data_IF_022995719083
#
_entry.id   IF_022995719083
#
_cell.length_a   1.000
_cell.length_b   1.000
_cell.length_c   1.000
_cell.angle_alpha   90.00
_cell.angle_beta   90.00
_cell.angle_gamma   90.00
#
_symmetry.space_group_name_H-M   'P 1'
#
loop_
_entity.id
_entity.type
_entity.pdbx_description
1 polymer ?
#
# COMPACT_ATOMS: atom_id res chain seq x y z
N UNK A 1 19.65 27.56 25.78
CA UNK A 1 18.85 28.64 25.43
C UNK A 1 18.14 27.90 24.29
N UNK A 2 17.33 26.20 24.19
CA UNK A 2 16.70 25.77 23.33
C UNK A 2 15.18 26.27 23.58
N UNK A 3 15.33 27.12 22.62
CA UNK A 3 13.91 27.71 21.94
C UNK A 3 12.37 26.88 21.78
N UNK A 4 11.56 27.06 22.37
CA UNK A 4 10.57 26.44 22.28
C UNK A 4 10.01 26.29 21.19
N UNK A 5 10.36 25.43 20.15
CA UNK A 5 9.79 25.43 18.66
C UNK A 5 8.26 24.97 19.26
N UNK A 6 7.44 26.12 18.89
CA UNK A 6 5.57 26.09 19.11
C UNK A 6 5.68 24.72 17.53
N UNK A 7 4.82 24.08 18.52
CA UNK A 7 4.56 22.49 18.15
C UNK A 7 3.45 22.97 16.60
N UNK A 8 3.35 22.83 15.55
CA UNK A 8 3.24 23.18 14.27
C UNK A 8 1.43 23.05 14.72
N UNK A 9 0.63 24.03 14.15
CA UNK A 9 -0.83 24.10 13.60
C UNK A 9 -0.97 23.00 12.46
N UNK A 10 -1.92 22.66 12.65
CA UNK A 10 -2.56 21.71 11.43
C UNK A 10 -2.11 22.52 9.71
N UNK A 11 -1.92 22.15 9.08
CA UNK A 11 -1.83 23.57 8.01
C UNK A 11 -2.92 22.80 6.94
N UNK A 12 -3.46 24.04 6.15
CA UNK A 12 -4.75 23.90 5.00
C UNK A 12 -4.64 22.57 4.63
N UNK A 13 -6.17 22.38 4.37
CA UNK A 13 -6.53 20.98 3.68
C UNK A 13 -6.64 21.33 1.98
N UNK A 14 -6.68 22.60 1.22
CA UNK A 14 -6.49 22.83 0.00
C UNK A 14 -5.47 22.04 -0.82
N UNK A 15 -6.65 22.18 -2.14
CA UNK A 15 -5.50 21.35 -3.30
C UNK A 15 -6.33 19.88 -3.70
N UNK A 16 -6.84 19.04 -2.38
CA UNK A 16 -7.68 18.01 -3.01
C UNK A 16 -8.79 18.02 -4.56
N UNK A 17 -8.38 16.60 -4.62
CA UNK A 17 -9.01 17.13 -6.38
C UNK A 17 -10.36 16.37 -6.51
N UNK A 18 -10.82 15.91 -5.46
CA UNK A 18 -11.97 15.76 -4.44
C UNK A 18 -12.05 15.51 -3.38
N UNK A 19 -13.25 15.09 -2.53
CA UNK A 19 -13.37 14.72 -1.57
C UNK A 19 -14.32 13.94 -1.53
N UNK A 20 -14.27 12.68 -0.75
CA UNK A 20 -15.39 11.48 -0.52
C UNK A 20 -15.86 11.29 0.75
N UNK A 21 -16.67 11.04 1.17
CA UNK A 21 -17.57 10.87 2.35
C UNK A 21 -17.59 12.40 2.96
N UNK A 22 -17.72 13.08 2.47
CA UNK A 22 -17.74 14.68 3.18
C UNK A 22 -17.60 15.63 1.69
N UNK A 23 -18.43 16.92 2.43
CA UNK A 23 -18.55 18.06 1.75
C UNK A 23 -16.72 18.06 2.08
N UNK A 24 -15.92 19.45 1.11
CA UNK A 24 -14.63 19.70 1.23
C UNK A 24 -14.52 20.28 2.78
N UNK A 25 -13.54 19.85 3.78
CA UNK A 25 -13.07 20.57 4.52
C UNK A 25 -12.25 21.58 4.81
N UNK A 26 -12.85 22.60 5.52
CA UNK A 26 -11.16 23.36 5.87
C UNK A 26 -10.61 23.14 7.55
N UNK A 27 -9.33 23.40 7.38
CA UNK A 27 -8.68 23.07 8.92
C UNK A 27 -9.38 24.09 9.85
N UNK A 28 -9.49 24.99 9.57
CA UNK A 28 -10.33 26.35 10.40
C UNK A 28 -11.79 25.85 10.80
N UNK A 29 -12.42 24.91 10.37
CA UNK A 29 -13.60 24.24 10.57
C UNK A 29 -13.47 22.74 11.07
N UNK A 30 -12.19 22.70 11.89
CA UNK A 30 -12.11 21.14 12.24
C UNK A 30 -11.70 22.00 13.77
N UNK A 31 -11.51 23.34 13.98
CA UNK A 31 -10.80 23.60 15.48
C UNK A 31 -12.14 23.35 16.23
N UNK A 32 -11.99 22.58 17.71
CA UNK A 32 -12.69 22.33 18.65
C UNK A 32 -13.33 21.20 18.66
N UNK A 33 -12.87 19.89 17.26
CA UNK A 33 -12.54 18.39 17.62
C UNK A 33 -10.94 17.85 18.07
N UNK A 34 -10.81 16.53 17.88
CA UNK A 34 -9.74 15.85 18.13
C UNK A 34 -9.52 15.35 16.73
N UNK A 35 -8.44 15.93 15.73
CA UNK A 35 -8.33 15.32 14.28
C UNK A 35 -7.36 14.56 14.41
N UNK A 36 -7.65 13.30 13.20
CA UNK A 36 -6.53 12.32 13.26
C UNK A 36 -6.24 12.32 11.67
N UNK A 37 -5.26 12.94 11.09
CA UNK A 37 -4.89 12.72 9.86
C UNK A 37 -4.03 11.30 9.29
N UNK A 38 -4.59 11.12 8.45
CA UNK A 38 -4.27 9.49 7.94
C UNK A 38 -3.86 9.17 6.82
N UNK A 39 -2.38 9.76 6.43
CA UNK A 39 -1.48 9.59 5.08
C UNK A 39 -1.41 8.22 4.38
N UNK A 40 -2.09 7.79 3.01
CA UNK A 40 -2.58 6.57 2.61
C UNK A 40 -2.19 6.69 1.07
N UNK A 41 -2.20 5.16 0.52
CA UNK A 41 -1.89 5.19 -1.17
C UNK A 41 -2.78 3.46 -0.60
N UNK A 42 -3.90 3.46 -1.95
CA UNK A 42 -4.52 2.34 -2.24
C UNK A 42 -3.28 1.25 -2.40
N UNK A 43 -2.43 1.03 -2.84
CA UNK A 43 -1.57 -0.11 -2.44
C UNK A 43 -0.46 -0.06 -1.50
N UNK A 44 -0.06 0.59 -0.72
CA UNK A 44 1.01 0.30 0.18
C UNK A 44 0.19 -0.68 0.88
N UNK A 45 0.75 -2.02 1.38
CA UNK A 45 0.28 -3.12 2.04
C UNK A 45 0.83 -2.24 3.76
N UNK A 46 1.35 -1.89 3.81
CA UNK A 46 2.04 -1.58 5.62
C UNK A 46 0.69 -0.18 5.47
N UNK A 47 0.16 0.13 4.85
CA UNK A 47 -1.19 1.25 5.09
C UNK A 47 -2.62 0.20 5.10
N UNK A 48 -2.49 -1.08 4.30
CA UNK A 48 -3.53 -1.98 4.25
C UNK A 48 -3.81 -2.35 5.47
N UNK A 49 -2.52 -2.76 6.33
CA UNK A 49 -2.91 -3.48 7.83
C UNK A 49 -2.54 -2.40 8.63
N UNK A 50 -2.91 -0.79 8.42
CA UNK A 50 -2.91 -0.24 9.78
C UNK A 50 -4.35 0.01 9.27
N UNK A 51 -5.59 0.61 8.35
CA UNK A 51 -6.06 0.81 7.92
C UNK A 51 -7.42 0.27 8.80
N UNK A 52 -7.30 -1.09 9.58
CA UNK A 52 -8.63 -1.81 10.43
C UNK A 52 -8.46 -0.92 12.04
N UNK A 53 -7.27 -0.31 12.07
CA UNK A 53 -7.64 0.46 13.44
C UNK A 53 -8.05 1.61 13.27
N UNK A 54 -7.56 2.35 12.03
CA UNK A 54 -7.97 3.70 11.60
C UNK A 54 -9.39 3.97 11.46
N UNK A 55 -9.94 2.87 11.09
CA UNK A 55 -11.73 2.14 10.85
C UNK A 55 -11.90 2.31 12.35
N UNK A 56 -11.31 1.38 13.19
CA UNK A 56 -11.94 0.84 14.56
C UNK A 56 -11.98 2.10 15.49
N UNK A 57 -11.01 3.00 15.37
CA UNK A 57 -10.91 4.16 15.88
C UNK A 57 -11.72 5.04 15.67
N UNK A 58 -11.92 5.64 14.31
CA UNK A 58 -13.65 6.52 13.73
C UNK A 58 -14.71 5.58 14.45
N UNK A 59 -15.11 4.52 14.27
CA UNK A 59 -16.63 4.19 15.14
C UNK A 59 -16.05 4.21 16.15
N UNK A 60 -15.40 3.91 16.96
CA UNK A 60 -14.94 3.78 18.62
C UNK A 60 -15.38 5.59 19.05
N UNK A 61 -14.78 6.39 18.36
CA UNK A 61 -14.37 7.49 18.95
C UNK A 61 -15.12 9.19 18.01
N UNK A 62 -16.20 8.92 17.21
CA UNK A 62 -16.72 10.17 16.49
C UNK A 62 -16.98 10.62 17.50
N UNK A 63 -18.48 10.21 18.17
CA UNK A 63 -18.97 10.51 19.12
C UNK A 63 -18.14 11.22 20.39
N UNK A 64 -17.28 11.00 20.23
CA UNK A 64 -16.75 11.50 21.22
C UNK A 64 -15.71 12.68 20.62
N UNK A 65 -16.13 13.27 19.85
CA UNK A 65 -15.34 14.54 19.12
C UNK A 65 -14.13 14.34 17.99
N UNK A 66 -14.03 13.20 17.72
CA UNK A 66 -12.81 12.27 17.02
C UNK A 66 -13.42 12.60 15.55
N UNK A 67 -12.35 13.69 14.61
CA UNK A 67 -12.77 13.39 13.17
C UNK A 67 -11.23 12.79 12.93
N UNK A 68 -11.25 11.76 11.83
CA UNK A 68 -10.30 10.83 10.99
C UNK A 68 -10.83 11.73 9.51
N UNK A 69 -9.49 11.72 8.77
CA UNK A 69 -9.20 12.22 7.55
C UNK A 69 -8.59 11.37 6.98
N UNK A 70 -8.78 11.06 6.11
CA UNK A 70 -7.74 10.38 5.39
C UNK A 70 -7.28 11.25 3.86
N UNK A 71 -5.89 11.32 4.00
CA UNK A 71 -5.15 11.88 2.74
C UNK A 71 -4.88 11.26 2.11
N UNK A 72 -5.64 10.89 1.26
CA UNK A 72 -5.11 9.67 -0.11
C UNK A 72 -4.03 10.55 -1.31
N UNK A 73 -2.80 10.04 -0.93
CA UNK A 73 -1.69 10.67 -2.15
C UNK A 73 -1.41 9.22 -2.58
N UNK A 74 -1.43 9.14 -4.05
CA UNK A 74 -0.88 8.36 -4.67
C UNK A 74 0.37 8.16 -5.25
N UNK A 75 0.61 6.76 -4.92
CA UNK A 75 2.34 6.64 -4.86
C UNK A 75 3.02 5.85 -6.50
N UNK A 76 1.41 5.39 -7.14
CA UNK A 76 1.76 5.16 -8.90
C UNK A 76 0.93 6.07 -9.22
N UNK A 77 1.11 6.71 -10.49
CA UNK A 77 0.11 7.16 -11.57
C UNK A 77 -1.59 6.43 -12.07
N UNK A 78 -1.94 5.57 -11.68
CA UNK A 78 -3.21 4.79 -11.89
C UNK A 78 -3.77 5.12 -10.43
N UNK A 79 -3.54 5.19 -9.38
CA UNK A 79 -3.96 5.58 -7.98
C UNK A 79 -4.16 7.30 -8.00
N UNK A 80 -4.13 7.90 -9.26
CA UNK A 80 -5.21 9.38 -9.39
C UNK A 80 -6.12 8.49 -9.61
N UNK A 81 -6.66 7.97 -10.20
CA UNK A 81 -8.34 7.63 -10.52
C UNK A 81 -8.91 7.84 -9.72
N UNK A 82 -9.76 8.38 -9.31
CA UNK A 82 -10.88 8.36 -8.48
C UNK A 82 -12.14 7.48 -8.12
N UNK A 83 -12.54 7.28 -9.19
CA UNK A 83 -12.74 5.99 -9.53
C UNK A 83 -12.28 4.55 -8.89
N UNK A 84 -11.32 4.56 -8.94
CA UNK A 84 -10.43 3.65 -8.25
C UNK A 84 -10.20 3.74 -6.85
N UNK A 85 -10.08 5.22 -6.04
CA UNK A 85 -9.50 5.58 -4.99
C UNK A 85 -11.52 5.03 -4.15
N UNK A 86 -12.52 5.70 -4.83
CA UNK A 86 -14.06 5.72 -4.28
C UNK A 86 -14.14 3.75 -4.41
N UNK A 87 -13.95 3.10 -4.66
CA UNK A 87 -14.24 1.66 -4.88
C UNK A 87 -13.42 1.15 -3.50
N UNK A 88 -12.21 1.48 -3.80
CA UNK A 88 -11.39 1.17 -2.61
C UNK A 88 -11.71 1.68 -1.24
N UNK A 89 -12.28 2.71 -1.31
CA UNK A 89 -12.68 3.29 0.44
C UNK A 89 -14.44 2.43 0.35
N UNK A 90 -15.36 2.29 -0.21
CA UNK A 90 -16.66 1.33 -0.13
C UNK A 90 -16.16 -0.05 0.10
N UNK A 91 -15.26 -0.58 -0.59
CA UNK A 91 -14.92 -2.17 -0.95
C UNK A 91 -14.29 -2.16 0.89
N UNK A 92 -13.54 -1.10 1.69
CA UNK A 92 -13.18 -1.49 3.10
C UNK A 92 -13.70 -0.85 4.16
N UNK A 93 -14.99 -0.67 3.74
CA UNK A 93 -15.68 0.55 4.59
C UNK A 93 -15.21 1.48 5.64
N UNK A 94 -14.43 2.25 4.67
CA UNK A 94 -14.39 3.68 4.83
C UNK A 94 -15.09 4.33 4.68
N UNK A 95 -15.96 5.00 6.01
CA UNK A 95 -16.60 6.05 5.76
C UNK A 95 -16.41 7.19 6.88
N UNK A 96 -15.36 7.25 7.18
CA UNK A 96 -14.60 8.63 7.65
C UNK A 96 -14.34 9.98 6.37
N UNK A 97 -14.37 11.09 6.21
CA UNK A 97 -13.73 11.62 4.78
C UNK A 97 -12.51 11.46 4.36
N UNK A 98 -12.57 11.66 2.95
CA UNK A 98 -11.31 11.44 2.33
C UNK A 98 -11.31 12.26 1.26
N UNK A 99 -9.72 12.64 1.10
CA UNK A 99 -8.90 13.89 0.65
C UNK A 99 -8.36 13.53 -0.53
N UNK A 100 -8.73 13.16 -1.51
CA UNK A 100 -7.81 13.16 -2.55
C UNK A 100 -6.67 13.55 -2.89
N UNK A 101 -5.47 13.47 -2.66
CA UNK A 101 -4.47 14.74 -2.52
C UNK A 101 -3.60 14.48 -4.24
N UNK A 102 -4.52 14.29 -5.10
CA UNK A 102 -3.88 13.83 -6.69
C UNK A 102 -2.31 14.53 -7.06
N UNK A 103 -2.18 16.06 -5.96
CA UNK A 103 -1.27 16.98 -6.66
C UNK A 103 -0.48 17.03 -5.52
N UNK A 104 0.12 16.13 -4.68
CA UNK A 104 0.86 16.22 -3.45
C UNK A 104 0.83 17.43 -2.49
N UNK A 105 -0.34 18.23 -2.48
CA UNK A 105 -0.51 19.72 -1.68
C UNK A 105 -0.58 19.48 -0.07
N UNK A 106 -1.62 18.39 -0.27
CA UNK A 106 -2.27 18.36 1.49
C UNK A 106 -0.47 17.60 1.80
N UNK A 107 0.17 16.38 1.08
CA UNK A 107 1.06 15.61 1.62
C UNK A 107 2.40 16.49 1.45
N UNK A 108 2.43 18.21 0.75
CA UNK A 108 3.14 18.53 1.13
C UNK A 108 3.51 19.88 2.40
N UNK A 109 2.16 20.30 2.43
CA UNK A 109 1.85 21.44 3.33
C UNK A 109 2.14 20.35 4.97
N UNK A 110 2.07 19.36 5.03
CA UNK A 110 2.08 18.50 6.74
C UNK A 110 3.84 18.09 6.39
N UNK A 111 4.68 18.38 5.35
CA UNK A 111 5.89 18.51 5.16
C UNK A 111 5.86 16.73 5.43
N UNK A 112 5.27 16.08 5.05
CA UNK A 112 5.02 14.26 4.67
C UNK A 112 6.42 13.43 3.76
N UNK A 113 6.65 12.44 4.30
CA UNK A 113 7.36 11.90 3.83
C UNK A 113 7.71 10.16 3.94
N UNK A 114 6.00 9.91 3.78
CA UNK A 114 5.89 8.33 4.58
C UNK A 114 4.46 7.83 4.46
N UNK A 115 4.46 6.79 3.79
CA UNK A 115 3.08 6.09 3.70
C UNK A 115 3.33 4.74 4.81
N UNK A 116 2.14 4.54 5.64
CA UNK A 116 1.20 5.09 6.03
C UNK A 116 2.00 6.43 7.05
N UNK A 117 1.37 7.59 7.40
CA UNK A 117 1.81 8.47 7.95
C UNK A 117 0.01 8.83 8.85
N UNK A 118 0.50 8.69 10.43
CA UNK A 118 -0.60 9.36 11.53
C UNK A 118 0.17 10.77 11.57
N UNK A 119 -0.99 11.97 11.69
CA UNK A 119 -0.90 13.22 12.54
C UNK A 119 -1.79 13.21 13.71
N UNK A 120 -1.52 13.40 14.99
CA UNK A 120 -2.83 13.81 16.21
C UNK A 120 -2.98 15.42 16.56
N UNK A 121 -3.86 15.67 16.38
CA UNK A 121 -3.79 17.17 16.23
C UNK A 121 -5.52 17.66 17.28
N UNK A 122 -5.10 18.57 18.36
CA UNK A 122 -6.09 18.57 19.14
C UNK A 122 -7.54 19.95 19.08
N UNK A 123 -7.85 20.10 19.59
CA UNK A 123 -8.85 21.01 20.02
C UNK A 123 -8.60 22.48 19.21
N UNK A 124 -7.36 22.70 19.52
CA UNK A 124 -7.03 23.77 19.03
C UNK A 124 -6.41 23.59 17.73
N UNK A 125 -6.28 22.96 17.62
CA UNK A 125 -5.46 22.28 15.96
C UNK A 125 -4.36 22.55 16.09
N UNK A 126 -3.30 22.19 17.03
CA UNK A 126 -2.05 21.92 17.35
C UNK A 126 -1.82 20.41 16.82
N UNK A 127 -0.74 20.22 16.57
CA UNK A 127 -0.06 18.78 15.74
C UNK A 127 0.76 18.44 17.53
N UNK A 128 0.01 17.48 18.08
CA UNK A 128 0.32 16.75 19.40
C UNK A 128 1.29 15.46 19.41
N UNK A 129 1.35 14.73 18.37
CA UNK A 129 1.78 13.55 17.91
C UNK A 129 1.92 13.26 16.34
N UNK A 130 2.95 12.39 15.50
CA UNK A 130 3.08 11.51 14.57
C UNK A 130 3.60 10.77 14.74
N UNK A 131 3.17 9.52 13.80
CA UNK A 131 3.38 8.12 13.84
C UNK A 131 4.04 8.10 12.17
N UNK A 132 5.26 8.12 11.67
CA UNK A 132 5.54 7.57 10.21
C UNK A 132 6.13 5.90 10.66
N UNK A 133 5.42 5.14 9.66
CA UNK A 133 4.86 3.74 9.21
C UNK A 133 4.28 3.22 9.92
N UNK A 134 4.03 1.44 9.88
CA UNK A 134 2.74 0.89 10.17
C UNK A 134 3.77 0.75 11.77
N UNK A 135 2.32 0.46 12.71
CA UNK A 135 2.63 0.00 14.03
C UNK A 135 2.25 1.16 14.99
N UNK A 136 2.43 1.17 15.97
CA UNK A 136 2.22 1.99 17.52
C UNK A 136 0.58 2.09 17.49
N UNK A 137 -0.04 1.10 17.69
CA UNK A 137 -1.55 1.26 17.66
C UNK A 137 -1.88 1.42 18.98
N UNK A 138 -1.80 0.55 20.05
CA UNK A 138 -1.94 0.93 21.42
C UNK A 138 -1.25 2.30 21.54
N UNK A 139 -0.15 2.90 21.64
CA UNK A 139 0.35 4.13 21.73
C UNK A 139 -0.69 4.90 21.41
N UNK A 140 -0.85 5.30 19.40
CA UNK A 140 -1.64 5.93 19.27
C UNK A 140 -3.22 5.78 19.91
N UNK A 141 -3.91 5.31 19.76
CA UNK A 141 -5.41 4.55 20.75
C UNK A 141 -4.93 5.85 21.97
N UNK A 142 -3.70 5.69 22.74
CA UNK A 142 -3.46 6.26 24.11
C UNK A 142 -3.26 7.95 23.51
N UNK A 143 -3.02 8.11 22.96
CA UNK A 143 -2.95 9.68 22.22
C UNK A 143 -4.04 9.99 21.97
N UNK A 144 -5.16 9.63 21.38
CA UNK A 144 -6.26 10.09 20.73
C UNK A 144 -7.27 9.71 22.12
N UNK A 145 -7.07 8.80 23.13
CA UNK A 145 -8.18 8.64 23.74
C UNK A 145 -7.82 10.23 25.01
N UNK A 146 -5.95 10.27 24.82
CA UNK A 146 -6.03 11.59 25.88
C UNK A 146 -6.15 13.59 25.33
N UNK A 147 -6.26 13.07 24.25
CA UNK A 147 -6.99 14.00 23.66
C UNK A 147 -8.33 14.40 23.53
N UNK A 148 -9.17 13.42 23.37
CA UNK A 148 -10.13 13.49 23.61
C UNK A 148 -10.72 13.60 25.33
N UNK A 149 -9.60 13.32 25.73
CA UNK A 149 -10.12 13.58 27.45
C UNK A 149 -11.06 12.39 28.12
N UNK A 150 -11.15 11.45 27.35
CA UNK A 150 -11.43 9.72 27.72
C UNK A 150 -10.74 8.76 28.25
N UNK A 151 -10.95 7.56 29.12
CA UNK A 151 -10.27 6.61 29.31
C UNK A 151 -11.19 5.07 29.09
N UNK A 152 -10.68 4.54 28.19
CA UNK A 152 -11.33 3.17 27.86
C UNK A 152 -10.42 1.91 27.30
N UNK A 153 -10.49 1.02 27.42
CA UNK A 153 -9.79 -0.14 26.99
C UNK A 153 -9.15 0.20 25.50
N UNK A 154 -7.92 -0.24 25.25
CA UNK A 154 -7.68 0.01 23.62
C UNK A 154 -8.64 -1.07 22.59
N UNK A 155 -9.06 -0.11 21.57
CA UNK A 155 -9.72 -0.79 20.52
C UNK A 155 -8.89 -1.95 20.07
N UNK A 156 -9.36 -3.46 20.48
CA UNK A 156 -9.23 -4.43 19.56
C UNK A 156 -9.57 -4.12 18.31
N UNK A 157 -8.54 -5.05 17.57
CA UNK A 157 -8.50 -5.27 16.13
C UNK A 157 -8.05 -6.32 15.70
N UNK A 158 -8.41 -7.45 14.28
CA UNK A 158 -8.35 -8.58 14.12
C UNK A 158 -8.22 -8.19 12.97
N UNK A 159 -6.99 -7.67 11.88
CA UNK A 159 -6.70 -7.92 10.52
C UNK A 159 -7.10 -9.02 10.17
N UNK A 160 -7.84 -9.80 8.91
CA UNK A 160 -7.70 -10.67 8.42
C UNK A 160 -7.16 -10.20 6.83
N UNK A 161 -6.99 -11.51 6.27
CA UNK A 161 -6.67 -11.26 4.94
C UNK A 161 -4.87 -10.38 4.22
N UNK A 162 -5.24 -9.67 4.10
CA UNK A 162 -4.04 -8.82 3.46
C UNK A 162 -4.30 -7.20 4.89
N UNK A 163 -4.92 -7.24 5.43
CA UNK A 163 -4.96 -6.45 6.76
C UNK A 163 -4.60 -7.39 7.54
N UNK A 164 -4.52 -8.46 7.56
CA UNK A 164 -3.55 -8.92 8.57
C UNK A 164 -2.32 -8.47 8.85
N UNK A 165 -1.41 -8.79 10.37
CA UNK A 165 -0.40 -8.65 10.90
C UNK A 165 0.76 -9.52 9.85
N UNK A 166 1.76 -8.40 9.91
CA UNK A 166 3.20 -9.06 9.18
C UNK A 166 3.47 -9.94 10.08
N UNK A 167 4.23 -10.99 9.93
CA UNK A 167 5.29 -11.38 10.36
C UNK A 167 6.86 -10.99 10.56
N UNK A 168 6.69 -9.86 11.80
CA UNK A 168 7.98 -8.93 11.16
C UNK A 168 9.40 -9.79 11.45
N UNK A 169 9.18 -10.56 12.38
CA UNK A 169 10.24 -12.00 12.67
C UNK A 169 11.43 -12.61 11.45
N UNK A 170 10.27 -12.32 10.36
CA UNK A 170 10.49 -13.01 9.20
C UNK A 170 10.50 -12.33 7.58
N UNK A 171 10.08 -10.64 8.12
CA UNK A 171 10.31 -10.00 7.39
C UNK A 171 11.75 -9.50 6.84
N UNK A 172 12.65 -9.69 5.73
CA UNK A 172 13.88 -9.75 5.17
C UNK A 172 13.66 -9.13 4.06
N UNK A 173 13.36 -9.52 3.37
CA UNK A 173 12.56 -8.67 1.89
C UNK A 173 11.94 -6.94 2.04
N UNK A 174 12.80 -5.67 1.56
CA UNK A 174 12.11 -4.65 1.24
C UNK A 174 11.22 -4.52 0.00
N UNK A 175 10.22 -3.50 -0.13
CA UNK A 175 9.94 -3.41 -1.29
C UNK A 175 10.20 -3.09 -2.49
N UNK A 176 10.21 -3.86 -3.51
CA UNK A 176 10.84 -4.02 -4.37
C UNK A 176 10.27 -3.65 -5.82
N UNK A 177 10.34 -2.43 -6.23
CA UNK A 177 10.12 -1.51 -7.43
C UNK A 177 10.50 -1.85 -8.86
N UNK A 178 9.92 -1.79 -9.99
CA UNK A 178 10.25 -2.80 -10.97
C UNK A 178 10.50 -1.82 -12.02
N UNK A 179 9.77 -0.30 -11.63
CA UNK A 179 10.52 0.54 -13.10
C UNK A 179 11.55 1.16 -13.37
N UNK A 180 12.61 1.46 -14.38
CA UNK A 180 13.59 2.58 -14.04
C UNK A 180 13.86 3.19 -12.93
N UNK A 181 12.73 4.49 -12.61
CA UNK A 181 12.94 5.32 -11.86
C UNK A 181 13.02 5.19 -10.59
N UNK A 182 13.31 3.43 -9.59
CA UNK A 182 12.72 3.36 -8.26
C UNK A 182 13.59 1.49 -8.52
N UNK A 183 13.40 1.65 -9.27
CA UNK A 183 13.39 -0.48 -9.83
C UNK A 183 15.00 -0.81 -9.51
N UNK A 184 15.45 -1.58 -8.40
CA UNK A 184 16.97 -2.14 -8.11
C UNK A 184 16.82 -3.12 -8.40
N UNK A 185 18.33 -4.33 -8.15
CA UNK A 185 18.35 -5.56 -8.12
C UNK A 185 17.53 -6.32 -9.34
N UNK A 186 17.25 -5.67 -10.32
CA UNK A 186 16.78 -6.55 -11.89
C UNK A 186 17.98 -7.41 -11.98
N UNK A 187 17.95 -8.72 -11.74
CA UNK A 187 18.62 -9.74 -12.45
C UNK A 187 18.79 -10.15 -13.83
N UNK A 188 17.77 -9.84 -14.76
CA UNK A 188 17.60 -10.89 -15.80
C UNK A 188 19.20 -10.20 -16.83
N UNK A 189 20.13 -10.86 -18.10
CA UNK A 189 21.08 -11.05 -17.73
C UNK A 189 20.94 -9.64 -19.00
N UNK A 190 20.28 -9.56 -19.76
CA UNK A 190 20.46 -8.58 -21.14
C UNK A 190 20.73 -6.80 -20.00
N UNK A 191 20.79 -6.69 -18.78
CA UNK A 191 19.69 -5.84 -18.27
C UNK A 191 18.55 -5.17 -18.93
N UNK A 192 18.46 -3.62 -18.04
CA UNK A 192 16.86 -2.89 -18.44
C UNK A 192 16.94 -2.21 -20.20
N UNK A 193 16.31 -2.75 -20.84
CA UNK A 193 15.81 -1.90 -22.14
C UNK A 193 14.92 -0.78 -21.93
N UNK A 194 15.05 0.46 -21.46
CA UNK A 194 14.52 1.81 -21.00
C UNK A 194 13.48 2.17 -22.33
N UNK A 195 12.53 2.20 -21.96
CA UNK A 195 10.73 2.44 -22.37
C UNK A 195 10.75 1.33 -24.20
N UNK A 196 11.57 0.55 -24.19
CA UNK A 196 11.79 -0.50 -25.43
C UNK A 196 11.25 -1.67 -25.17
N UNK A 197 10.23 -2.14 -25.83
CA UNK A 197 9.94 -3.72 -25.63
C UNK A 197 11.30 -4.30 -25.84
N UNK A 198 11.61 -5.64 -25.43
CA UNK A 198 12.59 -6.29 -25.32
C UNK A 198 12.35 -7.93 -24.82
N UNK A 199 13.24 -9.01 -25.10
CA UNK A 199 13.13 -10.41 -24.85
C UNK A 199 13.94 -10.40 -23.38
N UNK A 200 13.76 -10.73 -22.81
CA UNK A 200 14.20 -11.52 -21.06
C UNK A 200 14.29 -12.61 -20.54
N UNK A 201 15.45 -12.92 -20.19
CA UNK A 201 15.42 -14.40 -19.68
C UNK A 201 15.44 -14.52 -17.92
N UNK A 202 14.45 -15.06 -17.04
CA UNK A 202 14.99 -15.30 -15.68
C UNK A 202 16.76 -16.00 -15.51
N UNK A 203 17.18 -15.82 -15.17
CA UNK A 203 18.52 -16.37 -14.73
C UNK A 203 18.80 -18.00 -14.14
N UNK A 204 19.19 -19.06 -14.36
CA UNK A 204 19.30 -20.17 -13.19
C UNK A 204 19.34 -20.01 -12.32
N UNK A 205 20.09 -18.58 -11.55
CA UNK A 205 20.03 -18.49 -10.08
C UNK A 205 19.64 -17.53 -10.03
N UNK A 206 18.50 -16.42 -9.12
CA UNK A 206 17.98 -15.72 -8.10
C UNK A 206 18.82 -15.32 -7.29
N UNK A 207 19.06 -14.39 -6.47
CA UNK A 207 19.64 -13.92 -5.44
C UNK A 207 18.59 -13.46 -4.23
N UNK A 208 18.78 -13.58 -3.49
CA UNK A 208 17.88 -12.94 -2.71
C UNK A 208 17.91 -11.74 -2.82
N UNK A 209 16.27 -10.95 -2.78
CA UNK A 209 15.81 -9.46 -2.93
C UNK A 209 16.33 -9.02 -4.24
N UNK A 210 16.34 -10.04 -5.01
CA UNK A 210 16.45 -9.72 -6.69
C UNK A 210 15.20 -10.63 -7.49
N UNK A 211 15.01 -9.55 -8.64
CA UNK A 211 14.14 -10.01 -9.91
C UNK A 211 14.26 -10.20 -11.08
N UNK A 212 13.51 -10.68 -11.58
CA UNK A 212 13.70 -11.27 -13.49
C UNK A 212 12.73 -11.54 -14.21
N UNK A 213 12.68 -11.14 -15.45
CA UNK A 213 11.78 -10.86 -16.20
C UNK A 213 12.02 -12.27 -17.22
N UNK A 214 11.20 -12.89 -17.79
CA UNK A 214 10.81 -13.48 -18.83
C UNK A 214 9.95 -13.42 -20.16
N UNK A 215 10.44 -13.55 -21.08
CA UNK A 215 9.41 -13.67 -21.98
C UNK A 215 9.26 -11.73 -22.74
N UNK A 216 8.76 -11.07 -23.52
CA UNK A 216 8.57 -9.93 -23.97
C UNK A 216 8.05 -8.43 -22.87
N UNK A 217 8.76 -7.53 -22.46
CA UNK A 217 8.31 -6.66 -21.47
C UNK A 217 8.64 -5.10 -22.26
N UNK A 218 8.50 -4.35 -21.78
CA UNK A 218 8.44 -3.05 -21.90
C UNK A 218 8.74 -2.71 -20.68
N UNK A 219 9.83 -2.20 -20.24
CA UNK A 219 10.74 -1.64 -18.81
C UNK A 219 9.87 -0.01 -18.92
N UNK A 220 8.95 0.34 -18.24
CA UNK A 220 9.02 2.26 -18.03
C UNK A 220 9.17 2.62 -16.35
N UNK A 221 8.81 4.23 -16.41
CA UNK A 221 9.71 4.88 -15.42
C UNK A 221 9.17 3.91 -14.16
N UNK A 222 7.85 3.87 -14.06
CA UNK A 222 7.31 3.16 -12.79
C UNK A 222 6.56 1.92 -12.59
N UNK A 223 6.85 1.06 -13.97
CA UNK A 223 6.23 0.16 -13.80
C UNK A 223 6.76 -1.10 -15.00
N UNK A 224 6.63 -2.49 -15.22
CA UNK A 224 6.86 -2.94 -16.19
C UNK A 224 6.18 -3.66 -16.93
N UNK A 225 5.49 -3.62 -17.93
CA UNK A 225 4.67 -4.30 -18.50
C UNK A 225 4.70 -5.53 -19.52
N UNK A 226 3.90 -6.31 -19.67
CA UNK A 226 3.51 -7.43 -20.06
C UNK A 226 3.17 -7.35 -21.68
N UNK A 227 4.24 -7.50 -22.86
CA UNK A 227 3.56 -6.77 -24.02
C UNK A 227 3.35 -8.26 -24.86
N UNK A 228 3.45 -9.65 -24.12
CA UNK A 228 2.78 -10.92 -25.00
C UNK A 228 1.95 -11.86 -23.74
N UNK A 229 1.25 -12.51 -24.04
CA UNK A 229 0.68 -13.73 -23.40
C UNK A 229 2.21 -14.80 -23.17
N UNK A 230 2.03 -15.21 -21.81
CA UNK A 230 3.45 -16.34 -21.00
C UNK A 230 4.42 -15.10 -20.94
N UNK A 231 4.18 -13.95 -20.80
CA UNK A 231 5.57 -13.16 -20.24
C UNK A 231 5.48 -13.65 -18.64
N UNK A 232 6.60 -13.62 -17.68
CA UNK A 232 7.02 -14.17 -16.61
C UNK A 232 7.84 -12.57 -15.91
N UNK A 233 7.64 -12.89 -14.27
CA UNK A 233 8.30 -11.70 -13.80
C UNK A 233 8.40 -12.91 -12.46
N UNK A 234 9.80 -13.04 -12.03
CA UNK A 234 10.04 -13.70 -10.66
C UNK A 234 11.13 -12.91 -9.84
N UNK A 235 10.78 -13.47 -8.37
CA UNK A 235 11.09 -13.27 -7.16
C UNK A 235 11.82 -13.81 -6.17
N UNK A 236 12.42 -13.49 -5.57
CA UNK A 236 13.37 -14.45 -4.67
C UNK A 236 13.31 -13.31 -3.55
N UNK A 237 12.63 -13.80 -2.08
CA UNK A 237 11.93 -13.13 -1.11
C UNK A 237 12.35 -14.36 -0.18
N UNK A 238 12.02 -13.01 1.05
CA UNK A 238 11.96 -13.95 2.71
C UNK A 238 11.32 -13.23 3.52
N UNK A 239 9.60 -13.72 3.45
CA UNK A 239 8.66 -13.24 4.56
C UNK A 239 7.70 -14.06 3.95
N UNK A 240 6.67 -14.20 5.35
CA UNK A 240 5.86 -14.91 4.60
C UNK A 240 5.05 -14.66 3.89
N UNK A 241 4.48 -13.53 3.41
CA UNK A 241 3.86 -12.89 2.32
C UNK A 241 4.49 -12.43 1.62
N UNK A 242 3.76 -12.21 -0.08
CA UNK A 242 4.69 -11.69 -0.92
C UNK A 242 3.02 -11.43 -1.71
N UNK A 243 3.27 -9.95 -2.42
CA UNK A 243 1.99 -9.22 -2.99
C UNK A 243 3.05 -8.42 -4.16
N UNK A 244 1.95 -8.32 -5.24
CA UNK A 244 2.45 -7.81 -6.44
C UNK A 244 1.30 -6.35 -6.74
N UNK A 245 1.70 -5.86 -6.97
CA UNK A 245 0.91 -4.28 -7.41
C UNK A 245 1.05 -3.98 -8.82
N UNK A 246 -0.46 -4.56 -9.17
CA UNK A 246 -0.83 -4.46 -10.20
C UNK A 246 -1.78 -3.92 -11.08
N UNK A 247 -2.01 -3.66 -12.54
CA UNK A 247 -2.93 -2.80 -13.02
C UNK A 247 -2.59 -3.46 -14.23
N UNK A 248 -4.20 -3.70 -14.99
CA UNK A 248 -4.57 -4.04 -16.60
C UNK A 248 -4.30 -2.75 -17.71
N UNK A 249 -4.00 -1.27 -16.95
CA UNK A 249 -4.19 -0.48 -17.83
C UNK A 249 -5.85 -0.56 -18.39
N UNK A 250 -5.41 -0.80 -19.81
CA UNK A 250 -7.16 -0.56 -20.74
C UNK A 250 -7.34 -2.46 -21.19
N UNK A 251 -6.48 -2.97 -20.55
CA UNK A 251 -6.69 -4.22 -20.92
C UNK A 251 -7.94 -4.95 -20.96
N UNK A 252 -8.48 -6.21 -21.35
CA UNK A 252 -9.48 -7.00 -20.35
C UNK A 252 -9.09 -7.67 -19.55
N UNK A 253 -9.75 -8.08 -18.17
CA UNK A 253 -8.98 -9.11 -17.24
C UNK A 253 -8.29 -9.99 -17.43
N UNK A 254 -6.41 -9.87 -17.32
CA UNK A 254 -5.79 -10.81 -17.49
C UNK A 254 -5.80 -12.01 -16.60
N UNK A 255 -6.06 -12.91 -16.87
CA UNK A 255 -5.57 -14.44 -15.98
C UNK A 255 -3.97 -14.75 -15.82
N UNK A 256 -3.71 -14.89 -15.00
CA UNK A 256 -2.42 -15.08 -14.59
C UNK A 256 -2.28 -16.56 -13.33
N UNK A 257 -1.06 -16.99 -13.39
CA UNK A 257 -0.52 -18.22 -12.84
C UNK A 257 0.91 -17.85 -11.62
N UNK A 258 0.73 -18.42 -10.82
CA UNK A 258 1.73 -18.08 -9.73
C UNK A 258 2.56 -19.88 -9.38
N UNK A 259 4.18 -19.72 -9.59
CA UNK A 259 4.51 -20.78 -8.83
C UNK A 259 5.43 -20.24 -7.42
N UNK A 260 5.70 -20.95 -6.89
CA UNK A 260 6.45 -21.00 -5.66
C UNK A 260 7.56 -22.23 -5.49
N UNK A 261 8.58 -21.39 -5.76
CA UNK A 261 10.05 -22.27 -6.38
C UNK A 261 9.50 -23.83 -7.37
N UNK A 262 9.16 -22.77 -8.26
CA UNK A 262 8.40 -23.93 -9.47
C UNK A 262 7.31 -24.90 -9.53
N UNK A 263 6.66 -24.59 -8.19
CA UNK A 263 5.67 -25.63 -8.17
C UNK A 263 4.25 -24.98 -7.20
N UNK A 264 3.18 -25.64 -8.05
CA UNK A 264 1.86 -24.91 -7.35
C UNK A 264 1.59 -24.15 -5.69
N UNK A 265 1.17 -23.51 -5.21
CA UNK A 265 1.52 -22.75 -4.07
C UNK A 265 1.01 -23.40 -3.13
N UNK A 266 -0.07 -24.26 -3.51
CA UNK A 266 -0.87 -25.77 -3.13
C UNK A 266 -1.34 -24.47 -1.51
N UNK A 267 -1.71 -24.98 0.02
CA UNK A 267 -1.60 -24.61 0.71
C UNK A 267 -0.92 -23.36 1.66
N UNK A 268 0.26 -22.52 0.74
CA UNK A 268 1.05 -21.15 0.92
C UNK A 268 0.35 -20.28 -0.10
N UNK A 269 -1.09 -20.25 -0.61
CA UNK A 269 -1.57 -19.20 -1.60
C UNK A 269 -1.97 -17.91 -0.73
N UNK A 270 -2.05 -17.11 -1.22
CA UNK A 270 -2.66 -15.85 -0.97
C UNK A 270 -3.83 -15.29 -0.91
N UNK A 271 -4.85 -14.50 -0.90
CA UNK A 271 -6.15 -14.59 -0.60
C UNK A 271 -6.44 -14.32 -1.96
N UNK A 272 -5.65 -14.07 -3.31
CA UNK A 272 -6.10 -13.57 -4.62
C UNK A 272 -5.72 -14.25 -5.49
N UNK A 273 -5.27 -15.79 -5.30
CA UNK A 273 -4.83 -17.16 -5.88
C UNK A 273 -5.12 -18.09 -5.56
N UNK A 274 -5.92 -18.97 -6.12
CA UNK A 274 -6.00 -20.46 -5.60
C UNK A 274 -5.20 -21.37 -5.33
N UNK A 275 -5.39 -22.42 -4.51
CA UNK A 275 -4.17 -23.53 -4.29
C UNK A 275 -3.72 -23.87 -5.90
N UNK A 276 -4.18 -24.01 -6.93
CA UNK A 276 -3.54 -24.30 -7.91
C UNK A 276 -2.46 -23.39 -8.98
N UNK A 277 -2.68 -22.06 -8.01
CA UNK A 277 -1.80 -20.83 -8.33
C UNK A 277 -2.77 -19.82 -9.18
N UNK A 278 -3.72 -20.18 -9.70
CA UNK A 278 -4.63 -19.12 -10.60
C UNK A 278 -4.90 -17.67 -10.06
N UNK A 279 -4.74 -16.71 -10.39
CA UNK A 279 -5.50 -15.84 -10.38
C UNK A 279 -6.21 -15.20 -11.61
N UNK A 280 -6.70 -13.55 -11.24
CA UNK A 280 -6.88 -13.13 -12.28
C UNK A 280 -7.06 -11.25 -11.86
N UNK A 281 -5.83 -10.72 -12.65
CA UNK A 281 -6.45 -9.32 -12.59
C UNK A 281 -7.20 -8.49 -13.08
N UNK A 282 -8.13 -8.11 -12.33
CA UNK A 282 -8.76 -6.96 -12.84
C UNK A 282 -8.75 -5.70 -12.72
N UNK A 283 -8.28 -5.39 -11.64
CA UNK A 283 -8.03 -3.80 -11.09
C UNK A 283 -6.66 -3.59 -10.94
N UNK A 284 -6.90 -2.42 -10.43
CA UNK A 284 -5.29 -1.29 -10.11
C UNK A 284 -5.52 -1.89 -8.20
N UNK A 285 -4.48 -2.62 -7.66
CA UNK A 285 -4.78 -2.74 -6.66
C UNK A 285 -3.45 -3.56 -6.50
N UNK A 286 -3.11 -3.85 -4.98
CA UNK A 286 -2.09 -4.69 -4.66
C UNK A 286 -2.92 -6.15 -4.43
N UNK A 287 -2.00 -7.45 -5.02
CA UNK A 287 -2.47 -8.31 -4.62
C UNK A 287 -1.85 -9.57 -4.30
N UNK A 288 -2.41 -10.30 -3.00
CA UNK A 288 -1.50 -11.23 -2.06
C UNK A 288 -1.65 -12.35 -2.83
N UNK A 289 -0.26 -12.72 -3.18
CA UNK A 289 -0.09 -13.96 -4.09
C UNK A 289 0.10 -15.61 -3.15
N UNK A 290 1.12 -15.22 -1.99
CA UNK A 290 1.78 -16.36 -1.17
C UNK A 290 1.53 -15.69 -0.23
N UNK A 291 0.53 -17.00 0.65
CA UNK A 291 1.03 -16.74 2.39
C UNK A 291 1.53 -17.85 2.41
N UNK A 292 2.86 -17.47 3.31
CA UNK A 292 3.82 -19.39 3.56
C UNK A 292 2.94 -20.22 4.55
N UNK A 293 2.72 -20.64 4.20
CA UNK A 293 2.06 -22.20 5.69
C UNK A 293 3.10 -22.88 6.03
N UNK A 294 2.81 -22.43 7.14
CA UNK A 294 3.99 -23.71 8.39
C UNK A 294 5.41 -22.47 8.55
N UNK A 295 6.78 -23.15 8.57
CA UNK A 295 8.02 -22.02 8.63
C UNK A 295 7.96 -21.65 7.81
N UNK A 296 8.50 -20.65 7.83
CA UNK A 296 8.83 -19.32 6.67
C UNK A 296 10.15 -19.31 6.56
N UNK A 297 10.44 -18.98 5.15
CA UNK A 297 11.57 -19.24 4.03
C UNK A 297 11.93 -18.57 3.39
N UNK A 298 13.15 -18.56 3.14
CA UNK A 298 13.57 -17.80 1.12
C UNK A 298 12.65 -18.64 0.31
N UNK A 299 11.59 -17.75 -0.44
CA UNK A 299 11.25 -18.62 -1.63
C UNK A 299 11.25 -17.96 -3.07
N UNK A 300 11.41 -18.33 -4.17
CA UNK A 300 10.73 -17.89 -5.56
C UNK A 300 9.51 -17.84 -6.02
N UNK A 301 8.92 -16.70 -6.00
CA UNK A 301 7.42 -16.79 -6.50
C UNK A 301 8.03 -16.29 -8.04
N UNK A 302 7.03 -16.76 -8.84
CA UNK A 302 7.36 -16.67 -10.58
C UNK A 302 5.91 -16.66 -10.65
N UNK A 303 5.26 -15.24 -11.48
CA UNK A 303 3.74 -14.92 -12.04
C UNK A 303 4.21 -14.77 -13.46
N UNK A 304 3.21 -15.84 -14.36
CA UNK A 304 3.10 -16.22 -15.38
C UNK A 304 1.58 -15.54 -16.28
N UNK A 305 1.70 -14.28 -16.84
CA UNK A 305 0.74 -13.27 -17.31
C UNK A 305 0.06 -14.31 -18.63
N UNK A 306 -1.36 -14.90 -18.58
CA UNK A 306 -1.95 -15.61 -19.61
C UNK A 306 -2.23 -14.68 -20.89
N UNK A 307 -2.47 -13.18 -20.56
CA UNK A 307 -2.85 -12.20 -21.68
C UNK A 307 -1.69 -11.24 -21.68
N UNK A 308 -1.54 -10.43 -22.69
CA UNK A 308 -0.68 -9.01 -22.31
C UNK A 308 -1.46 -7.99 -21.99
N UNK A 309 -0.53 -6.85 -21.73
CA UNK A 309 -1.43 -6.00 -21.18
C UNK A 309 -1.13 -5.67 -19.23
N UNK A 310 -0.44 -6.57 -18.52
CA UNK A 310 -0.42 -6.73 -17.47
C UNK A 310 0.84 -5.46 -17.15
N UNK A 311 0.23 -4.76 -16.30
CA UNK A 311 1.34 -3.46 -16.01
C UNK A 311 1.26 -4.12 -14.45
N UNK A 312 2.84 -4.00 -14.06
CA UNK A 312 3.49 -4.33 -12.74
C UNK A 312 4.73 -3.63 -12.14
N UNK A 313 3.91 -3.11 -11.33
CA UNK A 313 4.35 -2.25 -10.17
C UNK A 313 5.31 -1.89 -9.36
N UNK A 314 5.24 -2.94 -8.09
CA UNK A 314 6.47 -3.20 -7.46
C UNK A 314 5.63 -4.66 -6.37
N UNK A 315 6.94 -5.60 -5.71
CA UNK A 315 6.46 -6.50 -4.87
C UNK A 315 6.58 -5.54 -3.22
N UNK A 316 5.56 -6.25 -2.96
CA UNK A 316 5.71 -6.17 -1.33
C UNK A 316 5.42 -7.25 -0.23
N UNK A 317 5.62 -7.19 0.87
CA UNK A 317 6.15 -8.08 1.85
C UNK A 317 5.43 -7.91 3.06
N UNK A 318 4.83 -9.17 3.89
CA UNK A 318 4.64 -9.45 5.04
C UNK A 318 4.84 -10.66 5.77
#
# INVERSE_FOLDING_TARGET
MWETRESPHMPPLDGAAEWLNSEPLDSADLRGQVVLVNFWTLTCINWLRQEPYVRAWWQAYRNDGLVVLGAHTPEFTFEHNVGGVRRATEDRGIDYPVAIDNDYKIWSSFDNHYWPALYFIDREGVIRDSHFGEGRYEESDAVLQRLLGIEREPVAVEGLGVEAVADWDHLATPETYLGYGRGEKFASPSGVAIDQRASYVIPERLLLNHWALAGEWTIGREKVVADREGASIACRFHARDAHLVLNRGNADPVPFRVLLDGEVPGPSHGVDVDAEGTGLLRDGRLYQLVRQNGAVRERTVEITFLAPGAEVYAFTFG
#
